data_IF_247366875220
#
_entry.id   IF_247366875220
#
_cell.length_a   1.000
_cell.length_b   1.000
_cell.length_c   1.000
_cell.angle_alpha   90.00
_cell.angle_beta   90.00
_cell.angle_gamma   90.00
#
_symmetry.space_group_name_H-M   'P 1'
#
loop_
_entity.id
_entity.type
_entity.pdbx_description
1 polymer ?
#
# COMPACT_ATOMS: atom_id res chain seq x y z
N UNK A 1 -18.88 -4.57 -10.43
CA UNK A 1 -17.58 -4.27 -9.08
C UNK A 1 -17.78 -3.91 -7.80
N UNK A 2 -17.62 -4.37 -6.93
CA UNK A 2 -17.58 -4.82 -5.14
C UNK A 2 -16.90 -3.80 -4.93
N UNK A 3 -17.08 -2.65 -4.42
CA UNK A 3 -16.33 -1.91 -3.36
C UNK A 3 -16.20 -2.57 -2.09
N UNK A 4 -15.18 -3.33 -1.54
CA UNK A 4 -14.91 -3.75 -0.07
C UNK A 4 -15.28 -2.36 0.86
N UNK A 5 -16.52 -2.51 1.17
CA UNK A 5 -16.82 -1.54 2.54
C UNK A 5 -16.35 -2.14 3.66
N UNK A 6 -15.15 -1.34 4.62
CA UNK A 6 -14.47 -1.50 6.14
C UNK A 6 -15.08 -1.20 6.75
N UNK A 7 -15.71 -2.28 7.67
CA UNK A 7 -17.02 -2.86 8.67
C UNK A 7 -16.00 -2.55 9.73
N UNK A 8 -15.41 -1.54 10.88
CA UNK A 8 -14.60 -1.26 11.78
C UNK A 8 -15.77 -1.69 13.10
N UNK A 9 -16.30 -3.00 12.88
CA UNK A 9 -16.78 -3.88 14.40
C UNK A 9 -18.67 -3.15 14.68
N UNK A 10 -18.81 -1.78 13.32
CA UNK A 10 -19.79 -0.88 13.73
C UNK A 10 -20.97 -1.38 12.41
N UNK A 11 -20.89 -2.56 12.29
CA UNK A 11 -21.58 -3.58 11.01
C UNK A 11 -23.22 -3.46 11.20
N UNK A 12 -23.94 -2.71 12.43
CA UNK A 12 -25.18 -2.81 12.79
C UNK A 12 -25.48 -1.28 12.03
N UNK A 13 -24.38 -0.19 12.15
CA UNK A 13 -24.87 0.80 12.00
C UNK A 13 -24.86 1.57 10.42
N UNK A 14 -23.72 0.53 9.78
CA UNK A 14 -23.42 0.53 8.19
C UNK A 14 -24.50 -0.45 7.55
N UNK A 15 -25.16 -0.71 7.84
CA UNK A 15 -25.67 -2.19 7.53
C UNK A 15 -26.78 -1.75 6.01
N UNK A 16 -27.35 -0.12 6.32
CA UNK A 16 -28.35 0.51 5.71
C UNK A 16 -27.12 0.88 3.90
N UNK A 17 -26.27 1.09 4.24
CA UNK A 17 -25.20 1.61 3.21
C UNK A 17 -24.75 -0.12 2.16
N UNK A 18 -25.08 -1.43 2.37
CA UNK A 18 -25.13 -2.15 1.78
C UNK A 18 -26.55 -2.61 0.74
N UNK A 19 -27.69 -1.78 0.81
CA UNK A 19 -29.02 -2.31 0.95
C UNK A 19 -29.35 -0.96 -0.73
N UNK A 20 -28.55 -0.20 -0.88
CA UNK A 20 -28.77 1.11 -1.41
C UNK A 20 -29.00 0.39 -3.07
N UNK A 21 -29.68 0.48 -3.85
CA UNK A 21 -29.60 0.39 -5.26
C UNK A 21 -28.48 1.02 -5.74
N UNK A 22 -27.51 0.38 -6.33
CA UNK A 22 -26.36 0.78 -7.72
C UNK A 22 -27.20 2.06 -8.60
N UNK A 23 -27.40 3.48 -8.39
CA UNK A 23 -26.83 4.20 -9.23
C UNK A 23 -25.89 3.92 -10.77
N UNK A 24 -26.40 3.62 -11.69
CA UNK A 24 -25.94 3.82 -12.77
C UNK A 24 -25.16 4.49 -13.50
N UNK A 25 -23.82 4.35 -14.02
CA UNK A 25 -22.83 5.53 -14.52
C UNK A 25 -23.61 6.22 -15.77
N UNK A 26 -24.42 7.07 -15.94
CA UNK A 26 -24.67 7.81 -16.53
C UNK A 26 -23.60 8.89 -16.66
N UNK A 27 -22.77 8.90 -17.83
CA UNK A 27 -21.85 9.72 -18.74
C UNK A 27 -22.41 11.25 -17.63
N UNK A 28 -21.27 11.99 -16.95
CA UNK A 28 -21.09 13.57 -17.45
C UNK A 28 -20.06 14.15 -16.90
N UNK A 29 -19.11 14.20 -17.82
CA UNK A 29 -18.29 15.92 -18.19
C UNK A 29 -17.67 16.35 -17.72
N UNK A 30 -15.76 15.87 -17.84
CA UNK A 30 -14.76 16.76 -17.85
C UNK A 30 -15.20 17.75 -17.45
N UNK A 31 -15.45 18.55 -16.43
CA UNK A 31 -14.68 20.08 -16.06
C UNK A 31 -13.37 19.89 -15.67
N UNK A 32 -12.37 21.14 -17.03
CA UNK A 32 -11.13 21.03 -16.73
C UNK A 32 -11.01 22.27 -15.92
N UNK A 33 -10.17 22.32 -14.73
CA UNK A 33 -9.92 23.76 -14.01
C UNK A 33 -8.17 24.11 -13.83
N UNK A 34 -7.87 25.00 -15.12
CA UNK A 34 -6.21 25.15 -15.03
C UNK A 34 -6.15 25.77 -13.93
N UNK A 35 -5.20 25.43 -12.94
CA UNK A 35 -5.09 26.22 -11.75
C UNK A 35 -3.30 27.02 -12.30
N UNK A 36 -3.02 28.36 -12.10
CA UNK A 36 -2.22 28.90 -12.34
C UNK A 36 -0.78 28.81 -11.56
N UNK A 37 0.39 28.67 -12.79
CA UNK A 37 1.73 28.27 -12.54
C UNK A 37 2.44 29.37 -11.45
N UNK A 38 3.01 28.48 -10.65
CA UNK A 38 4.10 30.00 -9.80
C UNK A 38 5.71 29.41 -10.20
N UNK A 39 6.13 30.41 -11.06
CA UNK A 39 7.57 30.30 -10.68
C UNK A 39 8.64 30.64 -9.54
N UNK A 40 9.16 29.16 -9.40
CA UNK A 40 9.91 30.07 -8.15
C UNK A 40 11.25 29.69 -8.95
N UNK A 41 12.30 30.46 -8.05
CA UNK A 41 13.56 30.49 -8.64
C UNK A 41 14.48 29.72 -9.19
N UNK A 42 14.73 29.85 -10.30
CA UNK A 42 15.78 28.49 -11.08
C UNK A 42 17.18 28.93 -9.88
N UNK A 43 17.55 27.61 -9.20
CA UNK A 43 18.48 27.00 -8.91
C UNK A 43 19.72 26.43 -10.02
N UNK A 44 20.88 27.30 -10.58
CA UNK A 44 21.94 26.98 -11.06
C UNK A 44 22.26 25.42 -11.09
N UNK A 45 22.42 24.79 -12.36
CA UNK A 45 22.92 23.18 -12.10
C UNK A 45 24.14 23.02 -12.30
N UNK A 46 24.95 23.71 -11.56
CA UNK A 46 26.36 22.96 -11.39
C UNK A 46 26.69 22.24 -9.96
N UNK A 47 27.33 21.26 -10.05
CA UNK A 47 28.08 20.03 -9.38
C UNK A 47 27.20 19.44 -8.06
N UNK A 48 25.41 18.70 -8.66
CA UNK A 48 25.30 17.37 -8.14
C UNK A 48 26.51 16.32 -8.64
N UNK A 49 27.36 15.60 -8.71
CA UNK A 49 27.59 14.61 -9.28
C UNK A 49 26.51 13.55 -8.68
N UNK A 50 25.54 12.91 -9.32
CA UNK A 50 24.37 12.17 -9.35
C UNK A 50 24.87 11.10 -8.55
N UNK A 51 24.55 10.72 -6.87
CA UNK A 51 24.72 9.67 -6.23
C UNK A 51 23.51 9.00 -6.46
N UNK A 52 23.84 7.71 -7.28
CA UNK A 52 22.98 6.89 -8.09
C UNK A 52 21.57 6.71 -7.09
N UNK A 53 20.82 7.12 -6.91
CA UNK A 53 19.64 6.96 -5.78
C UNK A 53 19.08 5.23 -6.06
N UNK A 54 19.39 4.39 -5.19
CA UNK A 54 19.64 3.05 -5.09
C UNK A 54 17.66 2.74 -5.47
N UNK A 55 17.42 2.02 -6.41
CA UNK A 55 15.70 1.30 -6.32
C UNK A 55 15.79 0.04 -5.32
N UNK A 56 14.22 -0.27 -5.19
CA UNK A 56 14.38 -1.76 -4.89
C UNK A 56 14.57 -2.62 -5.51
N UNK A 57 14.39 -2.36 -7.16
CA UNK A 57 14.86 -3.83 -7.99
C UNK A 57 14.32 -4.98 -7.38
N UNK A 58 14.34 -6.12 -8.89
CA UNK A 58 13.18 -7.02 -8.64
C UNK A 58 12.74 -7.74 -7.17
N UNK A 59 11.49 -7.79 -7.07
CA UNK A 59 10.65 -8.48 -6.26
C UNK A 59 10.65 -9.52 -6.22
N UNK A 60 11.21 -11.01 -4.86
CA UNK A 60 10.61 -11.95 -5.04
C UNK A 60 8.87 -12.47 -5.09
N UNK A 61 8.54 -12.84 -6.10
CA UNK A 61 6.88 -13.63 -6.05
C UNK A 61 6.97 -15.24 -5.75
N UNK A 62 7.78 -15.05 -5.31
CA UNK A 62 7.86 -16.96 -5.43
C UNK A 62 6.93 -17.64 -4.18
N UNK A 63 6.18 -18.42 -4.46
CA UNK A 63 5.30 -19.00 -3.53
C UNK A 63 5.67 -18.86 -1.85
N UNK A 64 4.59 -18.48 -1.08
CA UNK A 64 4.28 -18.08 0.59
C UNK A 64 3.90 -19.41 0.87
N UNK A 65 4.46 -20.38 1.80
CA UNK A 65 3.13 -21.70 2.09
C UNK A 65 2.17 -20.98 2.15
N UNK A 66 1.07 -21.98 2.10
CA UNK A 66 -0.25 -22.25 1.78
C UNK A 66 -1.24 -21.62 2.76
N UNK A 67 -0.83 -22.00 4.19
CA UNK A 67 -1.19 -21.20 5.08
C UNK A 67 -1.02 -19.56 5.04
N UNK A 68 0.05 -19.09 5.66
CA UNK A 68 0.61 -17.77 4.71
C UNK A 68 -0.40 -17.30 3.97
N UNK A 69 -0.07 -17.65 2.85
CA UNK A 69 -0.92 -17.04 1.79
C UNK A 69 -2.30 -16.87 1.66
N UNK A 70 -2.96 -17.76 2.39
CA UNK A 70 -4.74 -17.90 2.44
C UNK A 70 -4.51 -16.62 4.01
N UNK A 71 -4.07 -16.08 4.49
CA UNK A 71 -3.87 -15.21 5.55
C UNK A 71 -3.79 -13.82 5.01
N UNK A 72 -2.95 -13.67 3.88
CA UNK A 72 -2.46 -12.53 3.22
C UNK A 72 -3.98 -12.52 2.50
N UNK A 73 -4.19 -13.17 1.78
CA UNK A 73 -5.68 -13.00 0.65
C UNK A 73 -6.46 -12.69 1.24
N UNK A 74 -7.39 -12.85 2.35
CA UNK A 74 -8.05 -13.09 3.13
C UNK A 74 -8.01 -11.21 3.49
N UNK A 75 -7.00 -11.14 4.29
CA UNK A 75 -6.72 -10.05 4.71
C UNK A 75 -7.00 -9.15 3.41
N UNK A 76 -6.25 -9.20 2.53
CA UNK A 76 -6.22 -8.24 0.96
C UNK A 76 -8.34 -8.52 0.71
N UNK A 77 -8.60 -9.11 1.27
CA UNK A 77 -10.08 -9.66 0.80
C UNK A 77 -9.73 -9.79 -1.37
N UNK A 78 -9.09 -10.26 -1.53
CA UNK A 78 -8.61 -10.41 -2.90
C UNK A 78 -8.04 -9.35 -3.98
N UNK A 79 -7.94 -8.23 -3.33
CA UNK A 79 -7.77 -6.71 -3.67
C UNK A 79 -5.98 -6.37 -3.47
N UNK A 80 -5.40 -5.68 -4.39
CA UNK A 80 -4.43 -4.82 -3.78
C UNK A 80 -4.32 -3.96 -3.18
N UNK A 81 -2.89 -4.24 -2.04
CA UNK A 81 -2.98 -3.56 -0.68
C UNK A 81 -2.18 -2.16 -0.62
N UNK A 82 -1.83 -2.27 -2.04
CA UNK A 82 -1.22 -1.15 -2.68
C UNK A 82 -1.69 0.01 -3.01
N UNK A 83 -2.67 -0.03 -4.14
CA UNK A 83 -3.52 0.72 -5.03
C UNK A 83 -2.99 2.16 -5.15
N UNK A 84 -1.39 1.98 -5.52
CA UNK A 84 -0.75 3.18 -6.25
C UNK A 84 -1.71 3.55 -7.87
N UNK A 85 -1.14 4.47 -8.06
CA UNK A 85 -1.55 4.76 -9.42
C UNK A 85 -1.77 4.00 -10.24
N UNK A 86 -2.26 3.89 -11.52
CA UNK A 86 -2.28 2.23 -12.34
C UNK A 86 -2.40 0.79 -11.79
N UNK A 87 -2.91 1.18 -10.59
CA UNK A 87 -3.37 -0.31 -9.48
C UNK A 87 -4.60 -0.98 -10.42
N UNK A 88 -4.74 -2.62 -10.91
CA UNK A 88 -5.85 -2.86 -11.48
C UNK A 88 -6.67 -3.68 -10.54
N UNK A 89 -6.05 -2.81 -8.74
CA UNK A 89 -7.30 -3.15 -7.98
C UNK A 89 -7.45 -4.89 -7.57
N UNK A 90 -7.27 -5.90 -8.08
CA UNK A 90 -6.89 -7.13 -8.35
C UNK A 90 -5.37 -7.60 -7.39
N UNK A 91 -5.50 -8.41 -6.18
CA UNK A 91 -4.62 -9.12 -6.09
C UNK A 91 -3.96 -9.98 -6.88
N UNK A 92 -2.90 -9.90 -7.50
CA UNK A 92 -2.13 -11.71 -8.47
C UNK A 92 -1.03 -12.20 -7.91
N UNK A 93 -0.40 -11.61 -7.04
CA UNK A 93 0.70 -12.26 -6.41
C UNK A 93 0.99 -11.70 -4.59
N UNK A 94 1.72 -12.83 -4.33
CA UNK A 94 1.79 -12.07 -2.61
C UNK A 94 3.79 -11.97 -3.07
N UNK A 95 4.33 -11.11 -2.31
CA UNK A 95 5.52 -10.78 -2.05
C UNK A 95 6.66 -10.69 -0.95
N UNK A 96 7.43 -10.88 -0.76
CA UNK A 96 7.93 -10.58 0.77
C UNK A 96 8.32 -8.74 0.84
N UNK A 97 8.20 -8.34 1.80
CA UNK A 97 8.91 -6.99 2.25
C UNK A 97 10.50 -6.76 2.40
N UNK A 98 10.72 -8.06 2.96
CA UNK A 98 11.92 -8.22 3.09
C UNK A 98 12.82 -8.59 1.68
N UNK A 99 13.67 -8.14 1.74
CA UNK A 99 14.53 -8.00 0.10
C UNK A 99 16.01 -9.40 0.95
N UNK A 100 15.78 -10.30 0.48
CA UNK A 100 16.47 -11.61 0.30
C UNK A 100 17.11 -12.17 -0.89
N UNK A 101 18.17 -12.60 -1.36
CA UNK A 101 18.91 -13.11 -2.39
C UNK A 101 18.13 -14.64 -1.96
N UNK A 102 17.75 -15.43 -1.26
CA UNK A 102 17.80 -17.07 -1.02
C UNK A 102 16.13 -16.89 -0.35
N UNK A 103 15.25 -17.39 -0.88
CA UNK A 103 14.11 -18.23 -0.97
C UNK A 103 13.75 -18.35 0.76
N UNK A 104 13.48 -17.51 1.71
CA UNK A 104 13.12 -17.32 2.90
C UNK A 104 11.64 -18.49 3.44
N UNK A 105 11.20 -18.68 3.46
CA UNK A 105 9.81 -18.82 4.03
C UNK A 105 9.39 -17.95 4.70
N UNK A 106 7.96 -17.46 4.11
CA UNK A 106 7.60 -16.47 5.35
C UNK A 106 7.23 -17.11 6.32
N UNK A 107 7.64 -16.58 7.85
CA UNK A 107 7.01 -16.79 9.09
C UNK A 107 5.81 -16.21 9.19
N UNK A 108 5.75 -15.35 8.96
CA UNK A 108 4.55 -14.48 9.23
C UNK A 108 3.78 -13.55 8.11
N UNK A 109 2.48 -14.08 8.00
CA UNK A 109 1.55 -12.74 7.46
C UNK A 109 2.13 -11.19 7.18
N UNK A 110 2.93 -10.74 8.06
CA UNK A 110 3.18 -8.96 8.23
C UNK A 110 4.33 -8.93 7.24
N UNK A 111 4.94 -10.23 6.96
CA UNK A 111 6.42 -10.44 6.29
C UNK A 111 6.23 -10.04 4.69
N UNK A 112 4.69 -10.06 4.08
CA UNK A 112 4.51 -9.95 2.96
C UNK A 112 3.11 -9.54 2.34
N UNK A 113 3.11 -8.93 1.40
CA UNK A 113 1.84 -8.00 0.93
C UNK A 113 1.65 -8.65 0.02
N UNK A 114 -0.21 -8.64 -0.54
CA UNK A 114 -0.91 -8.65 -2.24
C UNK A 114 -0.67 -7.90 -2.71
N UNK A 115 -0.45 -7.63 -4.05
CA UNK A 115 -0.40 -6.57 -5.07
C UNK A 115 -0.30 -7.08 -6.42
N UNK A 116 -1.22 -6.27 -7.14
CA UNK A 116 -1.02 -6.47 -8.67
C UNK A 116 0.12 -6.26 -9.43
N UNK A 117 0.07 -6.69 -10.84
CA UNK A 117 1.84 -6.99 -11.09
C UNK A 117 1.99 -5.44 -11.74
N UNK A 118 1.04 -4.58 -11.91
CA UNK A 118 1.56 -2.89 -11.62
C UNK A 118 1.90 -2.14 -10.21
N UNK A 119 1.41 -2.74 -9.66
CA UNK A 119 1.82 -2.11 -8.06
C UNK A 119 3.32 -2.57 -7.90
N UNK A 120 3.65 -4.23 -8.26
CA UNK A 120 4.83 -4.89 -7.70
C UNK A 120 5.84 -4.10 -8.82
N UNK A 121 5.37 -3.62 -9.92
CA UNK A 121 6.31 -2.93 -11.21
C UNK A 121 7.01 -1.79 -10.63
N UNK A 122 6.06 -0.99 -9.47
CA UNK A 122 6.19 0.50 -9.47
C UNK A 122 7.13 0.41 -7.95
N UNK A 123 6.89 -0.66 -7.23
CA UNK A 123 7.92 -0.19 -6.02
C UNK A 123 9.03 -0.80 -6.71
N UNK A 124 8.80 -2.21 -7.73
CA UNK A 124 10.72 -2.22 -7.74
C UNK A 124 11.37 -0.80 -8.39
N UNK A 125 11.09 -0.19 -9.21
CA UNK A 125 11.45 0.85 -9.35
C UNK A 125 11.47 1.95 -9.03
N UNK A 126 10.75 1.94 -7.23
CA UNK A 126 10.46 2.73 -6.44
C UNK A 126 12.03 3.10 -5.85
N UNK A 127 12.56 4.20 -5.40
CA UNK A 127 13.51 4.61 -4.56
C UNK A 127 13.90 3.86 -3.29
N UNK A 128 14.46 2.95 -3.02
CA UNK A 128 14.83 2.48 -1.46
C UNK A 128 14.27 2.90 -0.46
N UNK A 129 14.70 4.23 -0.35
CA UNK A 129 14.31 4.71 0.57
C UNK A 129 13.06 5.09 0.88
N UNK A 130 12.33 5.69 -0.21
CA UNK A 130 10.57 5.63 -0.29
C UNK A 130 10.05 4.64 0.03
N UNK A 131 10.44 3.34 -0.60
CA UNK A 131 9.73 2.07 -0.28
C UNK A 131 10.01 1.39 1.07
N UNK A 132 10.92 2.17 1.69
CA UNK A 132 11.02 2.13 3.25
C UNK A 132 10.50 2.75 4.01
N UNK A 133 10.17 4.21 4.08
CA UNK A 133 9.15 5.23 4.33
C UNK A 133 7.74 4.82 4.15
N UNK A 134 7.37 3.68 3.16
CA UNK A 134 6.13 3.82 2.84
C UNK A 134 5.70 2.43 3.47
N UNK A 135 7.05 1.53 4.22
CA UNK A 135 6.55 0.16 4.69
C UNK A 135 6.71 -0.93 3.36
N UNK A 136 6.65 -0.71 2.53
CA UNK A 136 6.49 -1.55 1.13
C UNK A 136 7.80 -2.85 0.90
N UNK A 137 8.62 -2.06 2.10
CA UNK A 137 9.57 -3.23 2.14
C UNK A 137 10.51 -3.05 3.49
N UNK A 138 11.08 -3.38 4.14
CA UNK A 138 11.34 -3.96 5.30
C UNK A 138 12.97 -3.76 5.52
N UNK A 139 13.43 -2.94 6.31
CA UNK A 139 14.46 -3.05 6.88
C UNK A 139 14.97 -4.57 7.40
N UNK A 140 16.19 -5.30 7.27
CA UNK A 140 16.35 -6.57 7.95
C UNK A 140 16.67 -6.80 9.25
N UNK A 141 16.61 -5.36 10.30
CA UNK A 141 16.25 -5.40 11.46
C UNK A 141 15.29 -5.17 11.74
N UNK A 142 14.51 -4.78 11.20
CA UNK A 142 13.00 -4.76 11.82
C UNK A 142 12.07 -5.86 11.83
N UNK A 143 11.10 -5.28 13.23
CA UNK A 143 10.61 -6.57 12.89
C UNK A 143 9.11 -6.12 12.03
N UNK A 144 8.64 -6.98 11.12
CA UNK A 144 7.68 -7.19 10.35
C UNK A 144 6.21 -6.27 10.74
N UNK A 145 5.64 -6.52 12.12
CA UNK A 145 4.79 -6.45 12.80
C UNK A 145 5.00 -5.04 13.66
N UNK A 146 6.23 -4.39 13.52
CA UNK A 146 5.99 -2.93 13.91
C UNK A 146 6.49 -1.49 13.24
N UNK A 147 6.73 -2.18 12.14
CA UNK A 147 7.08 -1.03 10.79
C UNK A 147 5.22 -1.19 10.33
N UNK A 148 5.58 0.57 10.08
CA UNK A 148 3.72 1.17 9.41
C UNK A 148 3.85 0.99 7.94
N UNK A 149 2.57 0.83 7.55
CA UNK A 149 2.79 0.41 5.66
C UNK A 149 1.75 1.75 5.70
N UNK A 150 1.95 1.73 4.64
CA UNK A 150 0.87 3.08 3.45
C UNK A 150 -0.25 1.94 2.98
N UNK A 151 -1.16 1.92 3.44
CA UNK A 151 -2.14 1.08 2.90
C UNK A 151 -2.81 0.97 2.19
N UNK A 152 -3.18 1.25 0.86
CA UNK A 152 -4.34 1.39 -0.49
C UNK A 152 -4.18 2.81 -0.32
N UNK A 153 -2.84 3.34 -0.55
CA UNK A 153 -2.81 5.04 -0.18
C UNK A 153 -3.52 5.52 0.56
N UNK A 154 -4.18 5.16 1.50
CA UNK A 154 -5.50 5.94 2.60
C UNK A 154 -4.97 5.90 4.19
N UNK A 155 -4.14 4.88 4.03
CA UNK A 155 -3.86 4.44 5.85
C UNK A 155 -2.90 4.15 5.98
N UNK A 156 -2.00 4.70 7.61
CA UNK A 156 -0.87 3.75 7.92
C UNK A 156 -1.59 2.56 9.05
N UNK A 157 -0.86 1.56 8.77
CA UNK A 157 -1.60 0.33 9.62
C UNK A 157 -0.20 -0.29 10.02
N UNK A 158 -0.34 -1.07 11.21
CA UNK A 158 0.64 -1.98 11.46
C UNK A 158 -0.16 -3.32 10.80
N UNK A 159 0.85 -4.02 10.35
CA UNK A 159 0.16 -5.59 10.61
C UNK A 159 0.29 -6.67 11.14
N UNK A 160 -0.28 -7.25 12.45
CA UNK A 160 0.41 -7.71 13.49
C UNK A 160 0.68 -9.36 12.54
N UNK A 161 1.20 -10.24 13.40
CA UNK A 161 2.03 -11.58 13.25
C UNK A 161 0.85 -12.84 13.08
N UNK A 162 -0.48 -12.07 12.67
CA UNK A 162 -1.69 -13.43 12.27
C UNK A 162 -2.08 -12.61 10.75
N UNK A 163 -1.53 -11.24 10.61
CA UNK A 163 -1.95 -10.66 9.53
C UNK A 163 -3.20 -9.40 9.58
N UNK A 164 -3.30 -9.21 10.65
CA UNK A 164 -4.59 -8.06 11.11
C UNK A 164 -3.94 -6.70 10.79
N UNK A 165 -4.95 -6.62 10.48
CA UNK A 165 -4.51 -4.71 10.27
C UNK A 165 -4.73 -3.97 11.68
N UNK A 166 -3.70 -3.18 12.16
CA UNK A 166 -3.83 -1.99 13.16
C UNK A 166 -3.25 -0.54 13.02
N UNK A 167 -4.98 -0.09 13.21
CA UNK A 167 -5.00 1.17 12.53
C UNK A 167 -3.45 1.95 13.39
N UNK A 168 -2.39 2.59 12.67
CA UNK A 168 -1.66 3.73 13.62
C UNK A 168 -2.18 4.87 14.56
N UNK A 169 -2.05 4.44 15.88
CA UNK A 169 -2.99 5.89 16.86
C UNK A 169 -2.33 7.16 15.85
N UNK A 170 -4.01 7.53 15.47
CA UNK A 170 -3.55 9.08 14.69
C UNK A 170 -3.34 10.12 16.38
N UNK A 171 -2.33 10.92 16.27
CA UNK A 171 -2.07 11.80 16.99
C UNK A 171 -3.32 13.05 17.04
N UNK A 172 -4.59 12.55 18.34
CA UNK A 172 -5.69 13.35 17.88
C UNK A 172 -5.05 14.93 18.20
N UNK A 173 -4.81 15.06 17.18
CA UNK A 173 -4.74 17.30 17.49
C UNK A 173 -6.04 17.20 18.03
N UNK A 174 -6.05 17.32 19.25
CA UNK A 174 -7.27 18.33 20.19
C UNK A 174 -6.84 19.97 19.31
N UNK A 175 -7.79 20.44 18.77
CA UNK A 175 -8.06 21.82 18.91
C UNK A 175 -8.27 22.12 20.30
N UNK A 176 -7.13 22.86 20.22
CA UNK A 176 -7.23 24.00 21.69
C UNK A 176 -8.22 25.13 21.44
N UNK A 177 -9.21 24.93 22.25
CA UNK A 177 -9.73 26.43 22.29
C UNK A 177 -9.18 27.36 22.70
#
# INVERSE_FOLDING_TARGET
MWAGVWIDGDFADKSQLLALPHPDPSTTQQGALQGPVVEGPVVSPKAMRAARVRRVGALCTAGAPPAVAALITARASGHCEIMAPACTYTQTAVFPRRRRRAISLLSSPAEALAACANCIDLIEHTALPTALDLGYILDPRSCASTVALWWRQRHWVHLDTRGRLRPLATPRLTPSA
#
